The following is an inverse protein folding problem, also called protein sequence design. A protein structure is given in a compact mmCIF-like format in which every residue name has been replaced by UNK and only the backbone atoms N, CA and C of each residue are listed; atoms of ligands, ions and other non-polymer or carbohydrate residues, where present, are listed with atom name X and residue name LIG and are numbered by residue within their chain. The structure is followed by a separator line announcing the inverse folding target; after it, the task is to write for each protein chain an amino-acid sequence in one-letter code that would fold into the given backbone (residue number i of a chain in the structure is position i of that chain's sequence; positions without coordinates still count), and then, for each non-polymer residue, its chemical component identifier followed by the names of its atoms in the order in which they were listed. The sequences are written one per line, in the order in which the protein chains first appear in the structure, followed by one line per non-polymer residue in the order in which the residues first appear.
data_IF_962075023274
#
_entry.id   IF_962075023274
#
_cell.length_a   1.000
_cell.length_b   1.000
_cell.length_c   1.000
_cell.angle_alpha   90.00
_cell.angle_beta   90.00
_cell.angle_gamma   90.00
#
_symmetry.space_group_name_H-M   'P 1'
#
loop_
_entity.id
_entity.type
_entity.pdbx_description
1 polymer ?
#
# COMPACT_ATOMS: atom_id res chain seq x y z
N UNK A 1 -3.77 6.01 -17.68
CA UNK A 1 -3.21 5.90 -16.68
C UNK A 1 -2.72 7.40 -16.25
N UNK A 2 -3.05 7.84 -15.24
CA UNK A 2 -2.54 9.11 -14.80
C UNK A 2 -0.77 8.71 -13.66
N UNK A 3 -0.16 9.08 -14.38
CA UNK A 3 1.41 8.87 -13.62
C UNK A 3 1.50 10.40 -12.69
N UNK A 4 2.26 10.01 -11.71
CA UNK A 4 2.20 10.99 -10.06
C UNK A 4 3.87 10.87 -10.03
N UNK A 5 4.62 11.67 -9.75
CA UNK A 5 6.16 11.55 -8.95
C UNK A 5 5.81 11.02 -7.25
N UNK A 6 6.50 10.16 -6.82
CA UNK A 6 6.66 9.58 -5.52
C UNK A 6 7.35 10.88 -4.98
N UNK A 7 6.43 11.20 -4.11
CA UNK A 7 6.72 12.41 -3.30
C UNK A 7 7.67 13.55 -4.05
N UNK A 8 8.69 14.06 -3.46
CA UNK A 8 9.73 15.17 -4.43
C UNK A 8 10.96 14.18 -4.98
N UNK A 9 10.54 12.75 -5.28
CA UNK A 9 11.80 12.11 -5.87
C UNK A 9 11.30 12.62 -7.80
N UNK A 10 12.12 11.58 -8.84
CA UNK A 10 12.01 11.78 -9.61
C UNK A 10 11.45 10.51 -10.46
N UNK A 11 10.71 9.66 -9.83
CA UNK A 11 10.17 8.20 -9.61
C UNK A 11 8.69 8.87 -10.35
N UNK A 12 8.36 8.33 -11.19
CA UNK A 12 6.93 8.18 -10.88
C UNK A 12 5.89 6.85 -10.97
N UNK A 13 5.31 6.96 -10.79
CA UNK A 13 3.91 5.96 -10.62
C UNK A 13 2.90 5.71 -11.09
N UNK A 14 2.37 4.50 -11.31
CA UNK A 14 1.24 4.97 -11.74
C UNK A 14 -0.31 5.04 -10.39
N UNK A 15 -1.03 6.33 -10.71
CA UNK A 15 -2.24 6.51 -9.30
C UNK A 15 -2.89 5.60 -8.70
N UNK A 16 -2.79 4.44 -9.84
CA UNK A 16 -3.13 3.02 -9.25
C UNK A 16 -2.20 2.02 -9.02
N UNK A 17 -2.29 1.37 -8.18
CA UNK A 17 -0.89 -0.05 -8.01
C UNK A 17 -1.35 -0.99 -7.95
N UNK A 18 -0.73 -1.82 -7.92
CA UNK A 18 -1.13 -3.17 -7.41
C UNK A 18 -0.78 -4.01 -6.37
N UNK A 19 -1.33 -4.86 -5.42
CA UNK A 19 -0.87 -5.45 -4.02
C UNK A 19 -1.06 -6.99 -4.43
N UNK A 20 -0.30 -7.42 -3.86
CA UNK A 20 -0.59 -8.84 -3.46
C UNK A 20 -0.75 -9.48 -2.11
N UNK A 21 -0.59 -8.95 -1.48
CA UNK A 21 -1.77 -9.15 0.19
C UNK A 21 -2.81 -9.60 -0.22
N UNK A 22 -3.17 -10.89 0.99
CA UNK A 22 -4.40 -11.79 1.17
C UNK A 22 -4.06 -12.78 -0.38
N UNK A 23 -4.22 -11.98 -1.22
CA UNK A 23 -4.69 -12.49 -2.59
C UNK A 23 -3.73 -14.14 -3.19
N UNK A 24 -2.70 -13.46 -2.83
CA UNK A 24 -1.27 -14.34 -3.64
C UNK A 24 -1.40 -15.21 -2.76
N UNK A 25 -1.21 -16.45 -3.70
CA UNK A 25 -0.68 -18.12 -3.00
C UNK A 25 -2.28 -18.29 -2.03
N UNK A 26 -2.87 -16.99 -1.37
CA UNK A 26 -3.78 -17.72 -0.28
C UNK A 26 -4.89 -18.03 -0.93
N UNK A 27 -5.44 -16.65 -1.87
CA UNK A 27 -6.90 -16.75 -2.34
C UNK A 27 -7.38 -17.22 -4.53
N UNK A 28 -5.36 -17.01 -4.81
CA UNK A 28 -5.37 -17.08 -5.88
C UNK A 28 -4.24 -17.78 -6.57
N UNK A 29 -4.21 -18.49 -7.39
CA UNK A 29 -2.96 -19.56 -8.33
C UNK A 29 -2.37 -18.53 -9.11
N UNK A 30 -1.38 -19.01 -9.43
CA UNK A 30 0.09 -18.90 -10.42
C UNK A 30 -1.21 -18.00 -11.27
N UNK A 31 -1.84 -18.76 -12.45
CA UNK A 31 -2.99 -18.54 -13.47
C UNK A 31 -3.38 -17.12 -13.52
N UNK A 32 -4.37 -16.77 -12.46
CA UNK A 32 -5.12 -15.41 -12.32
C UNK A 32 -4.00 -14.42 -12.09
N UNK A 33 -2.95 -15.07 -10.92
CA UNK A 33 -2.34 -14.03 -10.60
C UNK A 33 -1.47 -12.79 -11.98
N UNK A 34 -1.18 -14.62 -12.95
CA UNK A 34 -0.66 -14.01 -14.48
C UNK A 34 -1.59 -12.99 -15.36
N UNK A 35 -3.00 -13.41 -14.82
CA UNK A 35 -4.53 -12.48 -15.49
C UNK A 35 -4.56 -11.35 -14.83
N UNK A 36 -4.32 -11.18 -13.35
CA UNK A 36 -4.34 -9.98 -13.08
C UNK A 36 -3.47 -9.45 -13.28
N UNK A 37 -2.29 -8.94 -12.99
CA UNK A 37 -1.15 -8.10 -13.30
C UNK A 37 -0.85 -8.03 -14.93
N UNK A 38 -0.86 -8.68 -15.46
CA UNK A 38 -1.40 -8.65 -17.04
C UNK A 38 -2.39 -7.39 -17.47
N UNK A 39 -4.12 -7.60 -16.92
CA UNK A 39 -4.38 -6.26 -16.64
C UNK A 39 -4.04 -5.40 -16.12
N UNK A 40 -3.55 -5.45 -15.10
CA UNK A 40 -3.46 -3.95 -14.55
C UNK A 40 -1.84 -3.29 -15.25
N UNK A 41 -1.08 -4.02 -15.69
CA UNK A 41 0.28 -3.36 -16.74
C UNK A 41 -0.21 -3.31 -18.36
N UNK A 42 -1.79 -4.01 -18.63
CA UNK A 42 -2.03 -3.38 -19.68
C UNK A 42 -2.37 -1.92 -19.43
N UNK A 43 -3.19 -2.09 -18.62
CA UNK A 43 -3.79 -0.74 -17.96
C UNK A 43 -3.20 0.42 -18.05
N UNK A 44 -1.73 0.15 -18.02
CA UNK A 44 -0.46 1.03 -17.49
C UNK A 44 -0.45 1.02 -15.94
N UNK A 45 -0.91 0.32 -15.19
CA UNK A 45 -0.28 -0.01 -13.68
C UNK A 45 1.37 -0.15 -13.80
N UNK A 46 2.32 0.62 -13.64
CA UNK A 46 3.79 0.34 -13.34
C UNK A 46 4.37 0.13 -11.80
N UNK A 47 3.20 0.05 -10.88
CA UNK A 47 4.50 -0.22 -9.69
C UNK A 47 3.28 -1.64 -8.33
N UNK A 48 4.02 -2.02 -8.39
CA UNK A 48 3.56 -4.02 -8.00
C UNK A 48 4.31 -4.25 -6.41
N UNK A 49 3.43 -4.05 -5.75
CA UNK A 49 3.43 -3.81 -4.04
C UNK A 49 4.08 -5.58 -3.67
N UNK A 50 4.83 -5.69 -2.85
CA UNK A 50 4.78 -6.99 -2.01
C UNK A 50 5.54 -7.04 -1.05
N UNK A 51 5.48 -8.08 0.01
CA UNK A 51 6.29 -8.54 1.20
C UNK A 51 6.67 -10.05 1.74
N UNK A 52 7.81 -10.00 2.36
CA UNK A 52 8.06 -11.08 2.98
C UNK A 52 7.53 -12.11 3.54
N UNK A 53 6.67 -11.32 4.31
CA UNK A 53 5.80 -12.45 5.18
C UNK A 53 4.36 -12.57 4.22
N UNK A 54 4.52 -12.27 3.26
CA UNK A 54 2.71 -12.15 2.20
C UNK A 54 2.74 -13.72 2.37
N UNK A 55 2.40 -14.72 2.73
CA UNK A 55 1.77 -16.05 2.26
C UNK A 55 2.88 -16.73 2.94
N UNK A 56 4.14 -16.18 3.85
CA UNK A 56 5.92 -16.65 4.44
C UNK A 56 6.77 -16.94 3.20
N UNK A 57 6.77 -15.93 2.38
CA UNK A 57 7.35 -15.31 1.22
C UNK A 57 6.55 -16.17 -0.28
N UNK A 58 5.81 -17.11 -0.16
CA UNK A 58 5.02 -17.69 -1.40
C UNK A 58 4.63 -16.71 -1.88
N UNK A 59 4.32 -15.63 -1.45
CA UNK A 59 3.47 -14.25 -2.67
C UNK A 59 4.93 -13.61 -3.64
N UNK A 60 5.58 -13.40 -3.07
CA UNK A 60 6.92 -12.93 -3.71
C UNK A 60 7.51 -14.03 -4.80
N UNK A 61 7.81 -15.00 -4.01
CA UNK A 61 7.93 -16.38 -5.30
C UNK A 61 6.63 -16.38 -6.53
N UNK A 62 5.59 -16.28 -6.32
CA UNK A 62 4.11 -16.04 -7.37
C UNK A 62 4.74 -14.90 -8.65
N UNK A 63 4.95 -13.87 -7.74
CA UNK A 63 4.95 -12.67 -8.69
C UNK A 63 6.35 -12.79 -9.29
N UNK A 64 7.54 -13.52 -8.68
CA UNK A 64 8.66 -13.39 -9.17
C UNK A 64 8.76 -14.29 -10.50
N UNK A 65 7.67 -15.24 -10.52
CA UNK A 65 7.29 -16.26 -11.92
C UNK A 65 6.99 -15.66 -12.89
N UNK A 66 5.63 -14.94 -12.39
CA UNK A 66 4.54 -14.42 -13.01
C UNK A 66 5.53 -13.05 -14.05
N UNK A 67 6.57 -12.29 -13.37
CA UNK A 67 7.12 -11.58 -14.18
C UNK A 67 7.87 -12.42 -15.06
N UNK A 68 8.73 -13.56 -14.40
CA UNK A 68 9.54 -13.62 -15.65
C UNK A 68 9.21 -14.46 -16.62
N UNK A 69 7.82 -14.98 -16.31
CA UNK A 69 7.41 -15.24 -17.39
C UNK A 69 6.13 -14.28 -18.35
N UNK A 70 6.03 -13.30 -18.18
CA UNK A 70 5.62 -12.51 -18.72
C UNK A 70 6.69 -11.40 -19.53
N UNK A 71 7.74 -11.78 -19.00
CA UNK A 71 9.25 -10.87 -19.60
C UNK A 71 9.19 -9.40 -19.78
N UNK A 72 8.52 -8.74 -19.31
CA UNK A 72 8.22 -7.64 -19.40
C UNK A 72 9.25 -6.67 -18.94
N UNK A 73 9.87 -5.58 -19.66
CA UNK A 73 10.85 -4.83 -19.99
C UNK A 73 11.01 -4.28 -18.05
N UNK A 74 12.15 -4.88 -17.70
CA UNK A 74 12.41 -4.94 -16.06
C UNK A 74 12.32 -3.14 -15.73
N UNK A 75 12.61 -1.87 -16.73
CA UNK A 75 12.79 -1.00 -16.59
C UNK A 75 11.31 -0.16 -16.52
N UNK A 76 10.35 -0.35 -16.86
CA UNK A 76 8.99 -0.21 -17.20
C UNK A 76 8.24 -0.63 -16.31
N UNK A 77 8.86 -1.08 -15.24
CA UNK A 77 7.90 -1.61 -13.82
C UNK A 77 8.67 -0.88 -12.93
N UNK A 78 7.80 -0.63 -11.55
CA UNK A 78 8.54 -0.31 -10.18
C UNK A 78 7.56 -1.53 -9.60
N UNK A 79 8.90 -2.13 -8.80
CA UNK A 79 8.63 -3.33 -8.00
C UNK A 79 8.93 -3.22 -6.37
N UNK A 80 8.36 -3.29 -5.46
CA UNK A 80 8.89 -3.21 -3.85
C UNK A 80 8.62 -5.08 -3.11
N UNK A 81 9.60 -4.57 -1.96
CA UNK A 81 9.40 -5.22 -1.03
C UNK A 81 9.70 -5.22 0.14
N UNK A 82 9.29 -5.61 1.32
CA UNK A 82 9.39 -4.92 2.54
C UNK A 82 9.84 -6.28 3.48
N UNK A 83 10.24 -5.95 4.99
CA UNK A 83 10.80 -6.39 5.95
C UNK A 83 10.56 -6.10 7.25
N UNK A 84 9.97 -6.89 8.00
CA UNK A 84 9.65 -6.85 9.18
C UNK A 84 9.43 -8.39 10.03
N UNK A 85 8.99 -9.33 9.52
CA UNK A 85 8.30 -10.29 10.00
C UNK A 85 8.99 -10.99 9.76
N UNK A 86 9.93 -11.50 8.95
CA UNK A 86 10.19 -12.69 8.46
C UNK A 86 9.45 -13.38 7.33
N UNK A 87 9.83 -14.25 6.55
CA UNK A 87 9.05 -15.32 6.11
C UNK A 87 8.80 -16.58 6.39
N UNK A 88 9.56 -17.43 7.55
CA UNK A 88 9.69 -19.01 7.91
C UNK A 88 8.49 -18.45 9.47
N UNK A 89 7.60 -17.21 9.36
CA UNK A 89 6.26 -17.08 10.68
C UNK A 89 6.58 -17.62 11.81
N UNK A 90 6.38 -18.66 12.50
CA UNK A 90 6.71 -19.69 13.96
C UNK A 90 8.10 -20.61 13.76
N UNK A 91 8.47 -20.43 12.57
CA UNK A 91 9.97 -20.65 12.52
C UNK A 91 10.83 -20.06 12.65
N UNK A 92 10.85 -18.71 12.48
CA UNK A 92 11.50 -17.55 12.74
C UNK A 92 12.50 -17.91 14.09
N UNK A 93 14.23 -17.07 13.36
CA UNK A 93 15.58 -17.12 14.14
C UNK A 93 15.03 -16.06 14.96
N UNK A 94 16.05 -15.59 16.06
CA UNK A 94 15.76 -14.43 16.72
C UNK A 94 16.13 -13.44 15.57
N UNK A 95 16.80 -13.25 14.80
CA UNK A 95 17.50 -12.63 13.61
C UNK A 95 16.88 -12.49 12.37
N UNK A 96 15.48 -12.75 12.52
CA UNK A 96 15.18 -13.02 11.35
C UNK A 96 13.49 -12.53 11.57
N UNK A 97 13.79 -11.61 12.17
CA UNK A 97 12.46 -10.19 12.57
C UNK A 97 12.99 -9.05 13.05
N UNK A 98 12.50 -7.99 12.67
CA UNK A 98 12.67 -6.63 13.12
C UNK A 98 13.54 -5.79 12.04
N UNK A 99 14.18 -4.81 11.99
CA UNK A 99 14.76 -4.24 10.96
C UNK A 99 16.37 -3.94 12.24
N UNK A 100 16.92 -4.95 12.40
CA UNK A 100 18.42 -4.67 12.53
C UNK A 100 18.89 -4.99 10.90
N UNK A 101 20.18 -4.53 11.23
CA UNK A 101 21.27 -4.57 10.21
C UNK A 101 21.39 -6.04 9.55
N UNK A 102 21.19 -7.04 10.22
CA UNK A 102 20.53 -8.29 9.61
C UNK A 102 19.83 -8.73 9.41
N UNK A 103 18.54 -8.53 9.57
CA UNK A 103 17.59 -9.04 9.21
C UNK A 103 17.24 -8.24 8.01
N UNK A 104 17.42 -6.69 7.84
CA UNK A 104 17.38 -6.10 6.99
C UNK A 104 18.05 -6.91 5.34
N UNK A 105 18.97 -6.65 5.54
CA UNK A 105 20.04 -7.27 4.74
C UNK A 105 19.90 -8.57 4.17
N UNK A 106 20.03 -9.51 4.77
CA UNK A 106 19.24 -10.82 4.62
C UNK A 106 17.56 -11.25 3.99
N UNK A 107 17.04 -10.09 4.67
CA UNK A 107 15.27 -10.12 3.60
C UNK A 107 15.55 -9.32 2.48
N UNK A 108 16.56 -8.30 2.08
CA UNK A 108 16.71 -8.09 0.95
C UNK A 108 16.91 -9.02 -0.18
N UNK A 109 17.91 -9.36 0.29
CA UNK A 109 18.72 -10.61 -0.56
C UNK A 109 17.87 -11.72 -0.59
N UNK A 110 17.17 -12.02 0.13
CA UNK A 110 16.36 -13.29 -0.16
C UNK A 110 15.41 -12.58 -0.64
N UNK A 111 14.29 -11.67 -0.66
CA UNK A 111 13.57 -11.29 -1.32
C UNK A 111 13.83 -11.09 -2.65
N UNK A 112 14.50 -10.55 -3.53
CA UNK A 112 15.59 -10.41 -4.56
C UNK A 112 15.28 -11.80 -5.11
N UNK A 113 16.01 -13.30 -4.52
CA UNK A 113 16.00 -14.31 -5.28
C UNK A 113 14.75 -14.79 -5.42
N UNK A 114 13.67 -14.44 -4.04
CA UNK A 114 11.84 -15.10 -4.79
C UNK A 114 11.46 -14.05 -5.41
N UNK A 115 11.66 -12.57 -5.85
CA UNK A 115 11.03 -11.93 -6.91
C UNK A 115 12.20 -12.38 -8.30
N UNK A 116 13.08 -12.82 -8.06
CA UNK A 116 13.84 -13.66 -9.67
C UNK A 116 14.85 -11.78 -10.21
N UNK A 117 14.63 -10.58 -9.56
CA UNK A 117 15.40 -9.75 -9.69
C UNK A 117 16.42 -9.06 -9.05
N UNK A 118 17.26 -8.20 -9.72
CA UNK A 118 18.45 -7.97 -9.12
C UNK A 118 18.73 -6.89 -7.98
N UNK A 119 17.74 -6.35 -8.24
CA UNK A 119 17.19 -4.82 -7.41
C UNK A 119 15.65 -4.71 -7.52
N UNK A 120 15.30 -4.13 -6.27
CA UNK A 120 14.21 -3.57 -5.86
C UNK A 120 14.36 -2.25 -6.28
N UNK A 121 12.66 -1.81 -6.96
CA UNK A 121 13.06 0.00 -6.84
C UNK A 121 12.50 0.61 -5.55
N UNK A 122 11.78 0.17 -4.65
CA UNK A 122 11.31 0.82 -3.33
C UNK A 122 11.34 -0.23 -2.56
N UNK A 123 11.72 -0.11 -1.51
CA UNK A 123 12.03 -1.11 -0.38
C UNK A 123 11.80 -0.55 1.09
N UNK A 124 11.13 -1.23 1.85
CA UNK A 124 9.92 -0.65 2.80
C UNK A 124 10.55 -1.17 4.58
N UNK A 125 10.69 -0.79 5.47
CA UNK A 125 10.46 -1.40 6.95
C UNK A 125 9.09 -1.31 6.82
N UNK A 126 8.74 -2.77 7.05
CA UNK A 126 7.19 -3.14 7.03
C UNK A 126 6.40 -2.31 8.55
N UNK A 127 7.71 -2.24 9.24
CA UNK A 127 6.26 -1.71 10.68
C UNK A 127 7.92 -0.73 11.34
N UNK A 128 7.37 -0.07 12.08
CA UNK A 128 8.62 0.31 13.45
C UNK A 128 9.07 -0.48 14.11
N UNK A 129 10.02 -0.34 14.47
CA UNK A 129 10.58 -1.31 15.21
C UNK A 129 11.54 -0.72 16.67
N UNK A 130 10.67 -0.99 17.82
CA UNK A 130 11.47 -0.34 19.12
C UNK A 130 12.64 -0.59 19.41
N UNK A 131 12.95 -1.99 18.57
CA UNK A 131 14.73 -2.73 19.90
C UNK A 131 15.74 -2.29 19.13
N UNK A 132 15.45 -1.52 18.00
CA UNK A 132 16.72 -1.21 17.00
C UNK A 132 16.74 0.10 16.43
N UNK A 133 18.14 1.04 16.93
CA UNK A 133 18.00 2.04 16.52
C UNK A 133 17.66 2.31 14.99
N UNK A 134 16.99 3.55 14.85
CA UNK A 134 16.49 4.29 13.50
C UNK A 134 17.78 4.18 12.91
N UNK A 135 19.40 4.99 13.90
CA UNK A 135 20.53 4.79 12.89
C UNK A 135 21.02 3.74 12.33
N UNK A 136 20.86 2.90 13.04
CA UNK A 136 21.37 1.52 12.41
C UNK A 136 20.98 1.18 11.24
N UNK A 137 19.14 1.20 11.26
CA UNK A 137 18.21 0.88 9.93
C UNK A 137 18.85 2.07 8.66
N UNK A 138 18.78 3.42 9.26
CA UNK A 138 19.11 4.24 8.11
C UNK A 138 20.23 3.91 7.80
N UNK A 139 20.89 3.53 8.08
CA UNK A 139 23.08 3.19 7.97
C UNK A 139 22.10 2.22 6.74
N UNK A 140 21.70 1.05 7.36
CA UNK A 140 21.62 0.03 6.33
C UNK A 140 20.68 0.07 5.28
N UNK A 141 19.79 0.69 5.04
CA UNK A 141 19.14 1.47 3.86
C UNK A 141 20.02 2.04 3.10
N UNK A 142 21.08 2.58 3.57
CA UNK A 142 22.06 3.38 2.63
C UNK A 142 23.17 2.29 2.41
N UNK A 143 23.40 1.85 2.75
CA UNK A 143 23.98 0.23 2.29
C UNK A 143 23.31 -0.39 1.22
N UNK A 144 22.31 -0.73 1.45
CA UNK A 144 21.50 -1.20 0.38
C UNK A 144 21.27 -0.59 -0.99
N UNK A 145 21.16 1.02 -1.06
CA UNK A 145 21.39 1.71 -2.04
C UNK A 145 22.29 1.86 -2.66
N UNK A 146 23.93 1.67 -2.17
CA UNK A 146 25.24 1.59 -2.42
C UNK A 146 25.40 0.57 -3.12
N UNK A 147 25.07 -0.94 -2.53
CA UNK A 147 25.07 -2.02 -3.07
C UNK A 147 24.11 -2.21 -4.40
N UNK A 148 23.48 -0.67 -4.39
CA UNK A 148 22.56 -1.56 -5.94
C UNK A 148 21.31 -2.45 -6.25
N UNK A 149 21.26 -2.67 -4.43
CA UNK A 149 20.32 -3.87 -4.60
C UNK A 149 18.66 -3.10 -4.54
N UNK A 150 18.95 -1.64 -3.50
CA UNK A 150 17.59 -1.18 -3.73
C UNK A 150 17.80 0.20 -4.45
N UNK A 151 17.36 0.87 -5.07
CA UNK A 151 16.63 2.26 -5.43
C UNK A 151 16.25 3.76 -4.55
N UNK A 152 15.37 2.70 -3.71
CA UNK A 152 14.25 3.70 -2.74
C UNK A 152 14.57 3.02 -1.38
N UNK A 153 14.54 3.63 -0.62
CA UNK A 153 13.80 3.11 0.89
C UNK A 153 12.96 3.73 1.44
N UNK A 154 12.29 3.39 2.06
CA UNK A 154 10.82 4.15 2.58
C UNK A 154 10.38 3.62 4.00
N UNK A 155 9.11 3.62 4.44
CA UNK A 155 8.43 3.50 5.75
C UNK A 155 7.21 2.65 5.49
N UNK A 156 6.13 2.01 6.69
CA UNK A 156 5.06 1.45 6.34
C UNK A 156 4.61 1.61 8.12
N UNK A 157 4.01 2.45 7.99
CA UNK A 157 3.25 2.48 9.38
C UNK A 157 3.91 2.90 10.53
N UNK A 158 4.68 4.00 9.87
CA UNK A 158 5.67 4.85 11.17
C UNK A 158 4.76 5.91 11.11
N UNK A 159 5.09 6.35 12.56
CA UNK A 159 4.68 7.88 12.86
C UNK A 159 5.53 9.12 12.14
N UNK A 160 4.89 10.06 12.14
CA UNK A 160 5.54 11.18 11.66
C UNK A 160 7.03 11.76 12.37
N UNK A 161 6.93 11.68 13.75
CA UNK A 161 7.90 11.39 14.47
C UNK A 161 9.26 10.85 14.31
N UNK A 162 8.88 9.40 13.99
CA UNK A 162 10.08 8.43 13.64
C UNK A 162 10.62 8.93 12.05
N UNK A 163 9.94 9.37 11.29
CA UNK A 163 9.76 9.37 9.86
C UNK A 163 10.95 10.54 9.81
N UNK A 164 10.48 11.71 10.75
CA UNK A 164 11.50 12.88 10.82
C UNK A 164 12.66 13.10 11.35
N UNK A 165 12.76 11.57 12.53
CA UNK A 165 13.84 11.26 13.17
C UNK A 165 14.71 10.69 11.87
N UNK A 166 14.42 9.61 11.75
CA UNK A 166 15.32 9.11 10.10
C UNK A 166 15.69 9.91 9.15
N UNK A 167 14.93 11.14 8.97
CA UNK A 167 15.21 12.77 7.99
C UNK A 167 16.58 13.41 9.04
N UNK A 168 16.41 13.40 10.14
CA UNK A 168 17.34 14.05 11.07
C UNK A 168 19.23 13.23 10.99
N UNK A 169 18.45 12.04 11.13
CA UNK A 169 20.04 11.44 11.03
C UNK A 169 20.42 10.97 10.19
N UNK A 170 19.34 11.21 8.89
CA UNK A 170 20.24 11.28 7.73
C UNK A 170 21.28 12.27 6.96
N UNK A 171 20.68 13.79 7.91
CA UNK A 171 20.91 14.48 7.32
C UNK A 171 22.72 14.37 8.06
N UNK A 172 22.66 14.45 9.66
CA UNK A 172 23.56 14.14 10.43
C UNK A 172 24.89 13.36 9.77
N UNK A 173 24.17 12.23 8.96
CA UNK A 173 25.37 11.45 8.81
C UNK A 173 25.21 11.76 7.19
N UNK A 174 24.51 12.65 6.12
CA UNK A 174 25.43 12.76 5.02
C UNK A 174 24.39 11.47 4.22
N UNK A 175 23.77 10.69 4.94
CA UNK A 175 22.68 9.77 4.29
C UNK A 175 21.34 9.95 3.29
N UNK A 176 21.00 9.04 2.64
CA UNK A 176 19.62 9.23 1.87
C UNK A 176 18.85 9.16 3.06
N UNK A 177 17.53 10.04 3.47
CA UNK A 177 16.51 9.45 4.18
C UNK A 177 15.04 9.08 3.60
N UNK A 178 14.55 8.17 3.99
CA UNK A 178 13.32 7.75 3.24
C UNK A 178 12.27 8.79 2.69
N UNK A 179 12.45 8.23 1.13
CA UNK A 179 11.54 8.90 0.15
C UNK A 179 9.49 8.74 0.16
N UNK A 180 9.48 7.39 0.84
CA UNK A 180 7.90 7.42 0.68
C UNK A 180 7.53 7.19 2.20
N UNK A 181 6.71 6.92 2.57
CA UNK A 181 5.85 6.25 3.48
C UNK A 181 5.06 5.17 3.05
N UNK A 182 4.16 4.08 3.81
CA UNK A 182 3.21 3.30 3.18
C UNK A 182 2.04 3.01 4.26
N UNK A 183 1.73 4.14 4.26
CA UNK A 183 0.46 3.80 5.43
C UNK A 183 -0.97 3.91 4.76
N UNK A 184 -1.87 3.28 6.03
CA UNK A 184 -3.46 2.90 5.85
C UNK A 184 -3.95 4.31 5.47
N UNK A 185 -4.82 4.73 4.67
CA UNK A 185 -5.54 5.75 4.34
C UNK A 185 -7.08 5.38 3.53
N UNK A 186 -8.13 5.31 3.82
CA UNK A 186 -9.70 5.10 3.70
C UNK A 186 -10.29 6.23 4.35
N UNK A 187 -11.43 6.22 3.41
CA UNK A 187 -12.51 7.02 4.45
C UNK A 187 -12.81 6.60 5.74
N UNK A 188 -12.74 6.18 6.61
CA UNK A 188 -12.36 5.46 8.19
C UNK A 188 -10.99 5.43 8.36
N UNK A 189 -9.78 5.84 7.78
CA UNK A 189 -8.80 5.62 8.37
C UNK A 189 -8.02 6.85 7.72
N UNK A 190 -7.49 8.22 8.36
CA UNK A 190 -7.17 9.33 7.51
C UNK A 190 -6.04 10.20 8.27
N UNK A 191 -6.08 9.83 9.81
CA UNK A 191 -5.25 10.43 10.52
C UNK A 191 -3.99 10.97 9.83
N UNK A 192 -3.20 10.00 9.89
CA UNK A 192 -1.61 9.93 9.52
C UNK A 192 -1.52 10.72 8.20
N UNK A 193 -2.52 10.47 6.96
CA UNK A 193 -2.51 11.33 5.21
C UNK A 193 -2.89 12.46 6.05
N UNK A 194 -4.05 12.97 6.50
CA UNK A 194 -4.42 14.32 6.36
C UNK A 194 -4.08 15.19 7.47
N UNK A 195 -3.28 14.35 8.89
CA UNK A 195 -2.88 15.38 9.92
C UNK A 195 -1.43 15.26 10.20
N UNK A 196 -0.99 14.09 10.50
CA UNK A 196 0.36 13.65 11.11
C UNK A 196 1.61 14.08 10.06
N UNK A 197 1.01 13.79 8.58
CA UNK A 197 2.16 14.15 7.33
C UNK A 197 2.18 15.38 7.05
N UNK A 198 0.92 16.39 7.34
CA UNK A 198 0.97 17.58 6.88
C UNK A 198 2.38 18.06 6.40
N UNK A 199 2.92 18.59 7.46
CA UNK A 199 4.44 19.25 7.23
C UNK A 199 5.51 18.59 6.66
N UNK A 200 5.45 16.91 6.70
CA UNK A 200 6.12 16.24 6.53
C UNK A 200 6.66 16.18 5.07
N UNK A 201 5.05 16.12 4.16
CA UNK A 201 5.33 16.77 2.79
C UNK A 201 5.97 17.97 2.20
N UNK A 202 6.04 19.25 3.32
CA UNK A 202 6.11 20.37 2.41
C UNK A 202 7.80 20.36 3.15
N UNK A 203 8.35 19.62 4.25
CA UNK A 203 9.69 19.98 4.13
C UNK A 203 10.55 18.87 3.93
N UNK A 204 10.12 17.83 3.62
CA UNK A 204 11.04 16.72 3.30
C UNK A 204 10.52 16.21 1.97
N UNK A 205 9.60 16.51 1.61
CA UNK A 205 8.53 15.86 -0.03
C UNK A 205 8.50 14.06 -0.17
N UNK A 206 7.58 14.03 0.96
CA UNK A 206 7.52 12.39 1.07
C UNK A 206 6.20 12.41 0.56
N UNK A 207 6.89 10.97 -0.16
CA UNK A 207 5.44 10.03 -1.40
C UNK A 207 4.90 9.65 0.00
N UNK A 208 3.85 9.43 -0.58
CA UNK A 208 2.99 7.85 -0.37
C UNK A 208 2.11 7.10 -1.39
N UNK A 209 2.66 5.90 -0.60
CA UNK A 209 1.78 4.05 -1.20
C UNK A 209 0.75 3.72 -0.22
N UNK A 210 -0.48 4.65 -0.59
CA UNK A 210 -1.82 4.03 0.22
C UNK A 210 -1.84 2.51 0.02
N UNK A 211 -2.65 2.41 1.92
CA UNK A 211 -2.72 0.81 1.29
C UNK A 211 -4.31 0.55 1.53
N UNK A 212 -5.20 -0.63 1.70
CA UNK A 212 -6.69 -0.67 1.94
C UNK A 212 -7.78 0.65 1.59
N UNK A 213 -7.72 1.10 0.39
CA UNK A 213 -8.26 2.25 0.19
C UNK A 213 -9.79 1.35 0.22
N UNK A 214 -9.97 0.03 0.61
CA UNK A 214 -11.30 -0.26 0.34
C UNK A 214 -11.78 -0.91 1.69
N UNK A 215 -10.97 -0.05 3.22
CA UNK A 215 -11.18 -1.22 4.02
C UNK A 215 -11.54 -2.49 4.08
N UNK A 216 -10.50 -3.05 3.71
CA UNK A 216 -10.47 -4.77 3.65
C UNK A 216 -12.04 -5.28 2.94
N UNK A 217 -12.24 -4.14 1.81
CA UNK A 217 -13.88 -4.32 0.98
C UNK A 217 -14.79 -3.82 1.95
N UNK A 218 -14.86 -3.45 2.97
CA UNK A 218 -15.48 -2.81 3.62
C UNK A 218 -16.53 -1.78 3.29
N UNK A 219 -15.75 -0.70 2.02
CA UNK A 219 -16.31 0.41 1.42
C UNK A 219 -16.57 0.06 -0.22
N UNK A 220 -16.78 -1.52 -0.58
CA UNK A 220 -17.55 -1.98 -1.81
C UNK A 220 -19.00 -2.11 -1.60
N UNK A 221 -19.02 -1.83 -0.05
CA UNK A 221 -20.82 -2.29 0.29
C UNK A 221 -21.30 -3.59 0.13
N UNK A 222 -19.88 -4.82 -0.70
CA UNK A 222 -20.52 -5.92 -0.01
C UNK A 222 -21.26 -6.78 1.16
N UNK A 223 -20.74 -5.52 2.02
CA UNK A 223 -21.00 -6.52 3.69
C UNK A 223 -22.45 -5.48 4.27
N UNK A 224 -22.79 -5.19 3.14
CA UNK A 224 -24.63 -4.20 3.54
C UNK A 224 -25.37 -5.15 3.90
N UNK A 225 -25.69 -6.17 3.65
CA UNK A 225 -27.13 -7.25 4.20
C UNK A 225 -26.24 -8.68 4.20
N UNK A 226 -25.01 -8.27 5.49
CA UNK A 226 -24.41 -9.55 6.08
C UNK A 226 -22.82 -9.77 5.40
N UNK A 227 -22.04 -11.05 6.01
CA UNK A 227 -20.56 -11.23 5.33
C UNK A 227 -21.29 -12.41 4.41
N UNK A 228 -20.51 -11.75 2.88
CA UNK A 228 -20.68 -12.77 2.19
C UNK A 228 -20.04 -14.36 2.11
N UNK A 229 -20.27 -15.59 1.97
CA UNK A 229 -19.61 -15.96 1.22
C UNK A 229 -18.09 -16.18 0.56
N UNK A 230 -17.27 -16.81 0.41
CA UNK A 230 -16.14 -16.53 0.16
C UNK A 230 -15.06 -15.12 0.20
N UNK A 231 -15.66 -14.68 1.33
CA UNK A 231 -15.42 -13.33 1.08
C UNK A 231 -14.28 -13.15 2.29
N UNK A 232 -13.39 -11.85 2.39
CA UNK A 232 -12.18 -12.24 2.76
C UNK A 232 -12.56 -11.88 4.69
N UNK A 233 -13.48 -11.51 4.91
CA UNK A 233 -13.80 -11.84 6.60
C UNK A 233 -14.30 -12.98 7.00
N UNK A 234 -14.33 -14.20 5.91
CA UNK A 234 -14.39 -15.31 6.10
C UNK A 234 -13.41 -16.33 6.26
N UNK A 235 -12.09 -15.45 5.55
CA UNK A 235 -10.99 -16.21 5.93
C UNK A 235 -10.42 -17.11 7.40
N UNK A 236 -10.08 -17.91 7.67
CA UNK A 236 -9.60 -18.33 8.88
C UNK A 236 -7.86 -17.36 9.06
N UNK A 237 -8.12 -17.09 10.50
CA UNK A 237 -7.19 -15.99 11.40
C UNK A 237 -7.40 -14.69 10.45
N UNK A 238 -8.59 -13.71 9.71
CA UNK A 238 -8.81 -12.65 9.62
C UNK A 238 -10.12 -12.15 10.75
N UNK A 239 -10.52 -13.08 11.93
CA UNK A 239 -11.51 -12.58 12.93
C UNK A 239 -11.43 -10.96 13.40
N UNK A 240 -9.54 -10.90 13.75
CA UNK A 240 -9.62 -9.53 14.00
C UNK A 240 -9.80 -8.12 13.22
N UNK A 241 -9.70 -8.94 11.96
CA UNK A 241 -10.00 -7.78 10.59
C UNK A 241 -11.35 -7.70 10.73
N UNK A 242 -12.18 -8.70 10.41
CA UNK A 242 -13.85 -8.27 10.40
C UNK A 242 -14.35 -7.52 11.78
N UNK A 243 -13.57 -7.94 13.05
CA UNK A 243 -14.40 -7.28 14.34
C UNK A 243 -14.07 -5.95 14.34
N UNK A 244 -12.71 -5.55 13.46
CA UNK A 244 -12.45 -4.09 13.57
C UNK A 244 -13.30 -3.27 12.46
N UNK A 245 -14.08 -4.14 11.57
CA UNK A 245 -14.54 -3.48 10.33
C UNK A 245 -16.36 -3.08 10.40
N UNK A 246 -16.47 -4.25 10.73
CA UNK A 246 -18.01 -4.62 10.78
C UNK A 246 -18.34 -4.27 12.15
N UNK A 247 -18.89 -2.78 11.99
CA UNK A 247 -19.03 -1.88 12.92
C UNK A 247 -21.11 -1.43 12.47
N UNK A 248 -22.09 -1.76 13.16
CA UNK A 248 -23.23 -1.15 12.66
C UNK A 248 -23.08 0.18 11.59
N UNK A 249 -22.46 0.86 12.89
CA UNK A 249 -22.63 2.67 12.34
C UNK A 249 -21.99 2.69 10.98
N UNK A 250 -20.45 1.89 10.96
CA UNK A 250 -19.90 1.88 9.39
C UNK A 250 -20.39 1.49 8.48
N UNK A 251 -21.35 0.40 8.93
CA UNK A 251 -22.27 -0.53 7.60
C UNK A 251 -23.20 0.76 6.80
N UNK A 252 -23.90 1.88 8.42
CA UNK A 252 -25.07 2.67 7.96
C UNK A 252 -24.51 3.85 7.00
N UNK A 253 -22.71 3.98 7.12
CA UNK A 253 -22.31 4.98 6.43
C UNK A 253 -22.56 4.87 5.01
N UNK A 254 -21.82 3.33 4.76
CA UNK A 254 -20.94 2.65 3.61
C UNK A 254 -22.24 2.28 2.82
N UNK A 255 -24.20 2.44 3.59
CA UNK A 255 -25.13 2.00 2.74
C UNK A 255 -25.64 3.49 2.13
N UNK A 256 -25.46 4.55 2.41
CA UNK A 256 -25.21 6.12 2.39
C UNK A 256 -24.36 6.39 1.20
N UNK A 257 -23.36 6.00 1.56
CA UNK A 257 -22.13 5.98 0.24
C UNK A 257 -22.84 5.62 -0.88
N UNK A 258 -23.07 3.81 -0.60
CA UNK A 258 -23.62 3.22 -1.82
C UNK A 258 -24.99 3.90 -2.81
N UNK A 259 -25.46 4.64 -2.08
CA UNK A 259 -26.82 5.35 -2.36
C UNK A 259 -26.29 6.35 -3.11
N UNK A 260 -25.16 7.17 -3.17
CA UNK A 260 -24.83 8.46 -3.66
C UNK A 260 -23.68 7.91 -4.95
N UNK A 261 -22.77 6.97 -4.95
CA UNK A 261 -22.38 6.08 -5.65
C UNK A 261 -23.49 5.75 -7.09
N UNK A 262 -24.34 5.28 -6.38
CA UNK A 262 -25.66 4.91 -7.49
C UNK A 262 -26.04 6.08 -8.15
N UNK A 263 -26.49 7.04 -7.34
CA UNK A 263 -26.64 8.36 -8.09
C UNK A 263 -25.52 8.91 -9.10
N UNK A 264 -23.95 8.78 -9.10
CA UNK A 264 -23.11 8.97 -9.46
C UNK A 264 -23.24 7.74 -10.92
N UNK A 265 -23.84 6.56 -11.11
CA UNK A 265 -23.42 6.12 -11.35
C UNK A 265 -22.00 5.28 -11.85
N UNK A 266 -21.80 5.45 -10.45
CA UNK A 266 -20.63 4.31 -10.39
C UNK A 266 -20.73 3.53 -8.67
N UNK A 267 -19.53 3.24 -9.59
CA UNK A 267 -19.76 1.42 -8.46
C UNK A 267 -19.23 2.29 -6.75
N UNK A 268 -19.60 2.11 -5.39
CA UNK A 268 -19.11 1.99 -4.02
C UNK A 268 -17.18 1.42 -4.20
N UNK A 269 -16.75 0.99 -4.96
CA UNK A 269 -15.46 0.48 -5.17
C UNK A 269 -14.84 1.49 -5.48
N UNK A 270 -15.17 2.11 -6.36
CA UNK A 270 -14.37 3.39 -7.81
C UNK A 270 -14.67 4.45 -6.85
N UNK A 271 -15.72 4.81 -6.28
CA UNK A 271 -16.02 6.29 -5.43
C UNK A 271 -15.38 6.53 -4.37
N UNK A 272 -14.81 5.13 -3.44
CA UNK A 272 -14.08 5.09 -2.37
C UNK A 272 -12.73 5.08 -2.60
N UNK A 273 -12.05 4.56 -3.97
CA UNK A 273 -10.69 4.49 -4.26
C UNK A 273 -10.60 6.31 -4.98
N UNK A 274 -11.30 6.09 -5.75
CA UNK A 274 -11.34 7.94 -6.43
C UNK A 274 -11.52 8.97 -5.32
N UNK A 275 -12.24 8.92 -4.28
CA UNK A 275 -11.67 9.69 -2.85
C UNK A 275 -10.52 9.66 -2.30
N UNK A 276 -9.75 8.48 -2.19
CA UNK A 276 -8.58 8.46 -1.92
C UNK A 276 -7.50 9.09 -2.77
N UNK A 277 -7.53 8.94 -4.16
CA UNK A 277 -6.58 9.52 -4.80
C UNK A 277 -6.77 11.10 -5.23
N UNK A 278 -7.87 11.20 -4.90
CA UNK A 278 -8.06 12.77 -5.01
C UNK A 278 -7.41 13.75 -4.42
N UNK A 279 -6.93 12.94 -2.76
CA UNK A 279 -5.82 13.78 -1.88
C UNK A 279 -4.57 13.58 -2.88
N UNK A 280 -4.14 15.16 -2.93
CA UNK A 280 -2.74 15.20 -3.77
C UNK A 280 -1.42 14.82 -3.02
N UNK A 281 -1.61 14.38 -2.11
CA UNK A 281 -0.44 13.93 -1.14
C UNK A 281 -0.46 12.36 -1.23
N UNK A 282 -1.24 11.88 -2.08
CA UNK A 282 -1.70 10.14 -2.31
C UNK A 282 -0.38 10.19 -3.80
N UNK A 283 0.25 9.72 -3.69
CA UNK A 283 1.14 9.25 -4.87
C UNK A 283 0.70 8.67 -5.66
N UNK A 284 0.29 7.28 -4.57
CA UNK A 284 -0.42 5.41 -5.44
C UNK A 284 -1.22 5.62 -4.62
N UNK A 285 -2.08 4.37 -5.10
CA UNK A 285 -3.23 3.81 -3.66
C UNK A 285 -3.05 2.05 -4.33
N UNK A 286 -2.53 1.34 -3.55
CA UNK A 286 -2.05 -0.04 -3.86
C UNK A 286 -3.37 -0.96 -3.81
N UNK A 287 -4.18 -1.33 -4.55
CA UNK A 287 -5.42 -1.85 -4.98
C UNK A 287 -4.70 -3.56 -4.75
N UNK A 288 -5.96 -4.07 -4.56
CA UNK A 288 -6.08 -5.58 -4.31
C UNK A 288 -7.34 -6.54 -5.24
N UNK A 289 -7.35 -7.46 -5.94
CA UNK A 289 -8.16 -7.94 -6.42
C UNK A 289 -8.27 -9.65 -6.34
N UNK A 290 -9.40 -9.78 -6.44
CA UNK A 290 -9.43 -11.50 -6.58
C UNK A 290 -9.92 -12.16 -7.51
N UNK A 291 -10.12 -10.79 -8.40
CA UNK A 291 -11.28 -11.41 -10.17
C UNK A 291 -10.73 -10.10 -10.86
N UNK A 292 -11.16 -10.48 -12.38
CA UNK A 292 -10.78 -9.46 -13.39
C UNK A 292 -11.67 -8.39 -13.09
N UNK A 293 -12.75 -8.87 -13.13
CA UNK A 293 -13.82 -7.89 -13.23
C UNK A 293 -13.59 -7.30 -11.84
N UNK A 294 -13.31 -7.38 -10.54
CA UNK A 294 -12.87 -6.40 -9.40
C UNK A 294 -11.69 -5.72 -9.89
N UNK A 295 -10.78 -6.12 -10.54
CA UNK A 295 -9.48 -4.83 -11.04
C UNK A 295 -10.27 -4.17 -12.11
N UNK A 296 -10.87 -4.45 -13.18
CA UNK A 296 -11.46 -3.41 -13.74
C UNK A 296 -12.27 -1.98 -13.25
N UNK A 297 -13.29 -2.78 -12.31
CA UNK A 297 -14.18 -1.69 -11.60
C UNK A 297 -13.03 -0.90 -10.76
N UNK A 298 -12.38 -1.55 -9.88
CA UNK A 298 -11.43 0.17 -9.61
C UNK A 298 -10.56 0.49 -10.34
N UNK A 299 -9.73 -0.11 -11.26
CA UNK A 299 -9.87 0.89 -12.34
C UNK A 299 -10.34 2.49 -12.68
N UNK A 300 -11.72 2.10 -12.81
CA UNK A 300 -12.47 3.15 -13.20
C UNK A 300 -12.17 4.51 -12.15
N UNK A 301 -11.97 3.99 -11.44
CA UNK A 301 -12.10 5.04 -9.63
C UNK A 301 -11.02 6.56 -10.67
N UNK A 302 -10.11 6.62 -11.76
CA UNK A 302 -9.52 7.48 -12.54
C UNK A 302 -10.67 8.38 -13.20
N UNK A 303 -11.76 8.14 -13.60
CA UNK A 303 -13.18 8.61 -14.58
C UNK A 303 -13.56 8.77 -13.36
N UNK A 304 -13.94 8.14 -12.09
CA UNK A 304 -14.66 8.36 -11.17
C UNK A 304 -14.21 9.68 -10.60
N UNK A 305 -13.12 9.98 -10.56
CA UNK A 305 -12.48 11.20 -9.58
C UNK A 305 -12.35 12.52 -10.14
N UNK A 306 -12.86 12.28 -11.48
CA UNK A 306 -13.21 13.34 -12.45
C UNK A 306 -14.82 13.99 -12.09
N UNK A 307 -15.01 13.10 -11.57
CA UNK A 307 -16.54 13.53 -10.93
C UNK A 307 -16.98 13.72 -9.58
N UNK A 308 -15.82 13.89 -8.58
CA UNK A 308 -15.78 14.39 -7.68
C UNK A 308 -15.59 15.69 -7.15
N UNK A 309 -16.77 16.73 -7.90
CA UNK A 309 -16.78 18.29 -7.28
C UNK A 309 -16.69 18.78 -6.06
N UNK A 310 -16.47 19.70 -5.22
CA UNK A 310 -16.75 19.98 -3.86
C UNK A 310 -18.05 19.64 -3.37
N UNK A 311 -18.83 20.11 -4.11
CA UNK A 311 -20.32 19.41 -3.65
C UNK A 311 -20.29 18.06 -3.39
N UNK A 312 -19.93 17.37 -4.19
CA UNK A 312 -20.11 15.90 -3.72
C UNK A 312 -19.02 15.24 -3.20
N UNK A 313 -17.95 15.85 -2.42
CA UNK A 313 -16.80 15.55 -1.72
C UNK A 313 -17.35 16.31 0.03
N UNK A 314 -18.43 17.35 -0.33
CA UNK A 314 -19.12 17.53 1.18
C UNK A 314 -20.05 16.57 1.35
N UNK A 315 -20.89 15.79 0.56
CA UNK A 315 -22.00 14.56 0.59
C UNK A 315 -20.97 13.66 0.90
N UNK A 316 -19.71 13.56 0.88
CA UNK A 316 -19.34 11.95 1.11
C UNK A 316 -18.60 12.68 3.14
N UNK A 317 -18.08 13.85 3.09
CA UNK A 317 -17.99 14.35 4.18
C UNK A 317 -18.75 14.22 5.40
N UNK A 318 -20.22 14.58 5.06
CA UNK A 318 -21.07 14.44 5.77
C UNK A 318 -21.97 13.00 5.77
N UNK A 319 -21.83 12.05 4.81
CA UNK A 319 -21.84 10.62 5.03
C UNK A 319 -20.96 10.14 6.52
N UNK A 320 -19.65 10.11 6.02
CA UNK A 320 -18.09 9.59 6.72
C UNK A 320 -18.34 10.37 7.74
N UNK A 321 -18.12 11.74 8.13
CA UNK A 321 -18.09 12.43 9.38
C UNK A 321 -16.71 11.63 10.35
N UNK A 322 -15.73 11.65 9.40
CA UNK A 322 -14.09 11.18 9.97
C UNK A 322 -13.22 11.70 10.04
N UNK A 323 -13.43 13.02 9.35
CA UNK A 323 -12.41 14.34 9.03
C UNK A 323 -11.87 14.30 10.56
N UNK A 324 -10.20 14.27 10.29
CA UNK A 324 -9.38 14.52 11.44
C UNK A 324 -9.69 16.19 11.69
N UNK A 325 -9.56 16.33 13.05
CA UNK A 325 -9.93 18.30 13.04
C UNK A 325 -7.97 17.89 13.34
N UNK A 326 -7.76 19.58 12.71
CA UNK A 326 -6.42 19.70 12.73
C UNK A 326 -6.50 20.93 14.05
N UNK A 327 -5.14 20.98 14.43
CA UNK A 327 -4.91 22.07 15.31
C UNK A 327 -5.12 23.53 14.96
N UNK A 328 -5.46 24.61 15.42
CA UNK A 328 -5.89 25.78 15.16
C UNK A 328 -4.55 26.59 14.98
N UNK A 329 -3.08 26.01 15.63
CA UNK A 329 -1.98 26.98 15.43
C UNK A 329 -1.10 26.19 15.45
#
# INVERSE_FOLDING_TARGET
MEYRKMGKTGLQLSTLSFGSWVTFHKQIDDRIADELMGVAYDQGVNFFDNAEVYAAGESEKMMGRVLHQKNWDRTSIVLSSKAFFGWRGKENKPNQTGLSRKHLTEACHEALQRLQTDYLDLYFCHRPDKNTPISEVVQTMNTLIQQGKILYWGTSEWSGVEIMEAHRIADSYRLIGPSMEQPQYNMFERHKIENDFLEIYKNVGLGTTIWSPLAAGLLTGKYNDGIPDGSRFQLEGFEWLRDRWIMQDKIKKVQQLAALAKALQVSTASLSIAWCIKNPNVSTAILGATSKAQLLDNLTALDTMQLLTPEIMEQIENIIETKPKLADY
#
